data_IF_460962617342
#
_entry.id   IF_460962617342
#
_cell.length_a   1.000
_cell.length_b   1.000
_cell.length_c   1.000
_cell.angle_alpha   90.00
_cell.angle_beta   90.00
_cell.angle_gamma   90.00
#
_symmetry.space_group_name_H-M   'P 1'
#
loop_
_entity.id
_entity.type
_entity.pdbx_description
1 polymer ?
#
# COMPACT_ATOMS: atom_id res chain seq x y z
N UNK A 1 12.02 20.79 -2.01
CA UNK A 1 11.57 19.67 -2.63
C UNK A 1 10.74 18.43 -2.38
N UNK A 2 9.59 18.42 -2.29
CA UNK A 2 9.06 17.65 -1.56
C UNK A 2 8.55 16.69 -2.00
N UNK A 3 8.22 15.20 -1.39
CA UNK A 3 8.27 14.15 -1.78
C UNK A 3 7.42 13.80 -0.36
N UNK A 4 6.35 13.61 -0.01
CA UNK A 4 5.73 13.08 1.01
C UNK A 4 5.08 12.17 -0.01
N UNK A 5 5.75 11.61 -0.42
CA UNK A 5 4.58 10.36 -1.46
C UNK A 5 4.93 9.26 -0.69
N UNK A 6 4.91 8.40 0.65
CA UNK A 6 4.98 7.61 1.29
C UNK A 6 4.21 6.28 0.79
N UNK A 7 4.29 6.18 -0.62
CA UNK A 7 4.04 5.11 -1.60
C UNK A 7 2.65 4.10 -1.06
N UNK A 8 1.45 5.02 -1.25
CA UNK A 8 0.50 4.10 -1.48
C UNK A 8 0.36 3.30 -2.48
N UNK A 9 1.29 2.38 -2.48
CA UNK A 9 1.31 1.52 -3.72
C UNK A 9 1.37 -0.01 -2.86
N UNK A 10 1.05 -1.04 -4.01
CA UNK A 10 0.74 -2.40 -3.17
C UNK A 10 2.44 -2.99 -2.92
N UNK A 11 3.07 -3.23 -2.00
CA UNK A 11 4.33 -3.76 -2.37
C UNK A 11 4.63 -5.11 -3.10
N UNK A 12 3.47 -5.56 -3.43
CA UNK A 12 3.62 -7.20 -4.39
C UNK A 12 3.56 -6.29 -5.34
N UNK A 13 2.70 -5.50 -5.98
CA UNK A 13 2.71 -5.04 -7.38
C UNK A 13 3.10 -4.29 -7.81
N UNK A 14 3.53 -3.31 -6.91
CA UNK A 14 3.67 -1.59 -7.04
C UNK A 14 2.92 -0.85 -8.00
N UNK A 15 1.79 -1.42 -7.86
CA UNK A 15 0.41 -0.29 -8.57
C UNK A 15 -0.49 -0.03 -6.88
N UNK A 16 -1.30 1.55 -7.24
CA UNK A 16 -1.66 2.01 -6.97
C UNK A 16 -3.45 1.70 -6.35
N UNK A 17 -3.65 1.77 -5.14
CA UNK A 17 -4.70 1.23 -4.95
C UNK A 17 -5.87 1.83 -6.20
N UNK A 18 -6.89 0.91 -6.47
CA UNK A 18 -8.13 1.26 -7.37
C UNK A 18 -9.19 1.49 -6.95
N UNK A 19 -10.49 1.69 -6.75
CA UNK A 19 -12.09 0.60 -6.32
C UNK A 19 -12.11 -0.15 -6.66
N UNK A 20 -11.79 -0.71 -7.33
CA UNK A 20 -11.64 -2.14 -7.56
C UNK A 20 -10.98 -2.99 -6.76
N UNK A 21 -9.58 -2.40 -6.23
CA UNK A 21 -8.20 -3.21 -5.70
C UNK A 21 -8.15 -2.21 -4.55
N UNK A 22 -9.09 -2.26 -3.71
CA UNK A 22 -8.23 -0.90 -2.54
C UNK A 22 -7.36 -1.46 -1.79
N UNK A 23 -6.27 -0.77 -1.47
CA UNK A 23 -5.08 -0.91 -0.68
C UNK A 23 -5.42 -0.83 0.73
N UNK A 24 -4.83 -1.64 1.26
CA UNK A 24 -5.17 -2.41 2.71
C UNK A 24 -3.95 -2.66 3.91
N UNK A 25 -3.53 -2.35 4.90
CA UNK A 25 -2.31 -2.70 5.39
C UNK A 25 -2.28 -3.49 6.34
N UNK A 26 -1.41 -4.91 5.94
CA UNK A 26 -1.89 -6.42 6.27
C UNK A 26 -1.51 -6.44 7.95
N UNK A 27 -0.52 -5.76 8.38
CA UNK A 27 0.24 -6.19 10.15
C UNK A 27 -0.14 -4.45 10.27
N UNK A 28 -1.10 -4.06 11.92
CA UNK A 28 -0.28 -3.12 12.87
C UNK A 28 1.13 -2.73 13.21
N UNK A 29 1.88 -3.48 12.61
CA UNK A 29 3.22 -3.01 12.82
C UNK A 29 4.17 -1.74 12.17
N UNK A 30 4.76 -1.46 13.51
CA UNK A 30 4.77 0.20 12.80
C UNK A 30 6.09 0.62 12.04
N UNK A 31 6.79 -0.62 11.57
CA UNK A 31 7.88 -0.49 10.78
C UNK A 31 8.44 -0.96 9.85
N UNK A 32 7.50 -1.78 9.30
CA UNK A 32 8.18 -2.10 7.77
C UNK A 32 6.98 -2.81 6.66
N UNK A 33 5.51 -2.57 7.15
CA UNK A 33 4.88 -3.77 6.31
C UNK A 33 4.44 -2.12 5.58
N UNK A 34 4.57 -2.35 4.39
CA UNK A 34 3.74 -1.59 3.11
C UNK A 34 2.27 -1.78 2.78
N UNK A 35 1.19 -1.02 1.99
CA UNK A 35 0.03 -1.62 1.79
C UNK A 35 -0.17 -3.09 0.78
N UNK A 36 -0.98 -3.80 0.64
CA UNK A 36 -1.18 -4.50 -0.35
C UNK A 36 -2.56 -4.65 -0.52
N UNK A 37 -3.32 -5.20 -1.65
CA UNK A 37 -4.59 -4.91 -2.40
C UNK A 37 -5.49 -6.21 -1.12
N UNK A 38 -6.27 -5.93 -1.18
CA UNK A 38 -7.80 -6.79 -0.30
C UNK A 38 -8.16 -8.22 -0.29
N UNK A 39 -7.62 -8.34 -1.95
CA UNK A 39 -7.89 -9.81 -2.60
C UNK A 39 -7.05 -10.56 -2.80
N UNK A 40 -6.48 -11.44 -1.65
CA UNK A 40 -5.68 -12.11 -1.72
C UNK A 40 -6.52 -13.26 -0.76
#
# INVERSE_FOLDING_TARGET
MGDEDGEDVCRVCRCEGTEEQPLFHPCKCAGSIRFVHQDW
#
